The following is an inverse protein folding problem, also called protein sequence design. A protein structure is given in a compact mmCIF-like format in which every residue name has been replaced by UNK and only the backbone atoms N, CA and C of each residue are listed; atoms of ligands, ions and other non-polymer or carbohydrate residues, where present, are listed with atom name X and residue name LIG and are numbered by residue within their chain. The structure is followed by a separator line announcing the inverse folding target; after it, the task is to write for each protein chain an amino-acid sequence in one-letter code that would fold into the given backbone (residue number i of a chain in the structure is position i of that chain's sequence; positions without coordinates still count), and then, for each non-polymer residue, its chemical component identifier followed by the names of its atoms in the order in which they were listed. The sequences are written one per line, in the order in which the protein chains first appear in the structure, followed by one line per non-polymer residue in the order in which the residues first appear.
data_IF_445904384745
#
_entry.id   IF_445904384745
#
_cell.length_a   1.000
_cell.length_b   1.000
_cell.length_c   1.000
_cell.angle_alpha   90.00
_cell.angle_beta   90.00
_cell.angle_gamma   90.00
#
_symmetry.space_group_name_H-M   'P 1'
#
loop_
_entity.id
_entity.type
_entity.pdbx_description
1 polymer ?
#
# COMPACT_ATOMS: atom_id res chain seq x y z
N UNK A 1 -7.39 31.85 0.31
CA UNK A 1 -6.19 30.69 -0.59
C UNK A 1 -6.12 29.44 0.10
N UNK A 2 -6.58 28.46 -0.54
CA UNK A 2 -6.63 26.96 -0.39
C UNK A 2 -4.96 26.13 -0.55
N UNK A 3 -4.96 25.54 0.51
CA UNK A 3 -3.38 25.23 0.97
C UNK A 3 -3.60 23.75 0.01
N UNK A 4 -2.65 23.48 -0.99
CA UNK A 4 -2.44 21.88 -1.22
C UNK A 4 -1.75 21.05 -0.29
N UNK A 5 -2.90 20.43 0.62
CA UNK A 5 -2.49 19.63 1.37
C UNK A 5 -1.65 18.09 0.76
N UNK A 6 -1.86 17.95 -0.30
CA UNK A 6 -0.64 16.91 -1.24
C UNK A 6 0.53 17.10 -0.67
N UNK A 7 1.22 18.50 -1.62
CA UNK A 7 1.68 19.09 -1.76
C UNK A 7 2.95 19.33 0.27
N UNK A 8 1.78 20.09 1.16
CA UNK A 8 2.13 19.69 2.23
C UNK A 8 2.71 18.95 2.79
N UNK A 9 1.77 17.47 2.70
CA UNK A 9 2.61 15.89 2.89
C UNK A 9 3.80 15.73 2.50
N UNK A 10 4.26 15.62 1.22
CA UNK A 10 5.05 15.35 0.59
C UNK A 10 6.32 16.12 1.33
N UNK A 11 6.02 17.44 1.19
CA UNK A 11 7.09 18.40 1.59
C UNK A 11 7.45 17.94 3.71
N UNK A 12 6.27 17.95 4.31
CA UNK A 12 6.67 17.33 5.73
C UNK A 12 7.47 15.52 5.57
N UNK A 13 7.42 15.36 4.71
CA UNK A 13 7.62 13.54 4.67
C UNK A 13 9.11 14.07 4.00
N UNK A 14 9.54 15.29 3.71
CA UNK A 14 11.09 15.12 2.62
C UNK A 14 10.90 14.59 1.78
N UNK A 15 10.15 14.29 0.97
CA UNK A 15 9.60 13.31 -0.27
C UNK A 15 9.62 14.88 -1.67
N UNK A 16 11.55 14.91 -1.47
CA UNK A 16 11.97 15.46 -2.75
C UNK A 16 12.55 14.83 -3.89
N UNK A 17 13.11 15.37 -4.85
CA UNK A 17 12.95 14.91 -6.44
C UNK A 17 14.59 14.12 -6.16
N UNK A 18 15.34 13.93 -5.26
CA UNK A 18 16.26 12.83 -4.86
C UNK A 18 15.35 11.93 -4.61
N UNK A 19 14.80 11.41 -3.57
CA UNK A 19 14.44 10.35 -2.89
C UNK A 19 13.18 9.88 -3.86
N UNK A 20 12.07 10.67 -4.84
CA UNK A 20 11.47 10.27 -6.21
C UNK A 20 12.34 9.14 -7.19
N UNK A 21 13.64 9.69 -7.39
CA UNK A 21 14.69 9.23 -7.87
C UNK A 21 14.69 7.11 -7.80
N UNK A 22 14.99 8.18 -6.19
CA UNK A 22 15.60 6.61 -5.23
C UNK A 22 14.52 5.49 -5.75
N UNK A 23 13.04 5.85 -5.50
CA UNK A 23 11.72 5.29 -5.58
C UNK A 23 11.67 4.45 -6.75
N UNK A 24 12.26 5.39 -8.03
CA UNK A 24 12.09 4.83 -9.40
C UNK A 24 13.06 4.08 -9.57
N UNK A 25 14.13 3.98 -9.06
CA UNK A 25 15.26 2.89 -9.48
C UNK A 25 14.96 1.73 -8.96
N UNK A 26 14.30 1.82 -7.49
CA UNK A 26 13.98 0.33 -6.33
C UNK A 26 12.65 -0.16 -7.44
N UNK A 27 11.88 0.50 -7.85
CA UNK A 27 10.48 -0.18 -8.71
C UNK A 27 10.79 -1.43 -9.28
N UNK A 28 11.51 -1.95 -9.72
CA UNK A 28 11.88 -3.38 -10.55
C UNK A 28 11.54 -3.91 -9.40
N UNK A 29 12.88 -3.95 -8.04
CA UNK A 29 12.62 -4.54 -7.13
C UNK A 29 11.11 -4.55 -6.12
N UNK A 30 10.67 -3.62 -6.17
CA UNK A 30 9.06 -3.40 -5.60
C UNK A 30 8.68 -4.42 -6.38
N UNK A 31 8.23 -4.54 -7.60
CA UNK A 31 7.34 -5.69 -8.39
C UNK A 31 7.89 -6.84 -7.99
N UNK A 32 9.23 -7.23 -7.51
CA UNK A 32 9.85 -8.51 -7.57
C UNK A 32 9.07 -9.19 -6.22
N UNK A 33 8.93 -8.36 -5.37
CA UNK A 33 8.86 -9.08 -3.92
C UNK A 33 7.50 -9.06 -3.07
N UNK A 34 7.49 -7.60 -3.94
CA UNK A 34 5.58 -7.24 -3.24
C UNK A 34 4.43 -8.96 -2.64
N UNK A 35 4.39 -9.66 -4.33
CA UNK A 35 4.00 -10.54 -4.27
C UNK A 35 3.65 -11.28 -3.02
N UNK A 36 5.25 -11.88 -2.93
CA UNK A 36 5.32 -12.68 -1.69
C UNK A 36 5.07 -11.97 -0.57
N UNK A 37 5.37 -11.24 -0.33
CA UNK A 37 4.96 -10.31 1.07
C UNK A 37 3.61 -10.52 1.34
N UNK A 38 2.85 -10.30 0.28
CA UNK A 38 1.68 -9.93 0.75
C UNK A 38 0.62 -11.36 0.39
N UNK A 39 1.38 -12.15 -0.27
CA UNK A 39 0.93 -13.42 0.29
C UNK A 39 0.75 -14.09 1.95
N UNK A 40 2.37 -14.00 2.24
CA UNK A 40 2.51 -13.97 3.95
C UNK A 40 1.73 -13.28 4.33
N UNK A 41 1.69 -12.07 4.74
CA UNK A 41 0.86 -11.12 4.98
C UNK A 41 -0.51 -11.84 5.01
N UNK A 42 -1.34 -12.23 4.01
CA UNK A 42 -2.63 -13.00 4.04
C UNK A 42 -2.59 -13.79 4.21
N UNK A 43 -1.74 -15.12 4.50
CA UNK A 43 -1.52 -16.22 4.92
C UNK A 43 -1.50 -16.12 6.75
N UNK A 44 -1.06 -15.47 7.43
CA UNK A 44 -0.52 -14.81 9.07
C UNK A 44 -2.46 -14.29 9.40
N UNK A 45 -2.93 -13.32 8.27
CA UNK A 45 -3.95 -13.11 9.10
C UNK A 45 -5.14 -13.80 9.44
N UNK A 46 -5.33 -15.31 7.79
CA UNK A 46 -6.09 -15.84 7.82
C UNK A 46 -5.87 -17.03 9.46
N UNK A 47 -4.38 -17.42 9.61
CA UNK A 47 -4.10 -17.82 10.83
C UNK A 47 -4.61 -17.26 12.09
N UNK A 48 -4.81 -16.31 12.26
CA UNK A 48 -5.48 -15.25 13.56
C UNK A 48 -6.87 -14.62 13.35
N UNK A 49 -7.16 -14.70 12.16
CA UNK A 49 -8.94 -13.98 12.05
C UNK A 49 -9.21 -14.33 10.89
N UNK A 50 -8.89 -16.03 10.65
CA UNK A 50 -10.20 -16.52 9.69
C UNK A 50 -11.39 -15.86 8.89
N UNK A 51 -12.28 -15.53 10.10
CA UNK A 51 -13.57 -14.90 9.96
C UNK A 51 -13.41 -13.30 9.29
N UNK A 52 -12.27 -13.11 8.94
CA UNK A 52 -12.48 -11.50 9.03
C UNK A 52 -12.75 -11.12 7.22
N UNK A 53 -13.47 -9.89 6.93
CA UNK A 53 -14.36 -9.66 5.55
C UNK A 53 -13.55 -9.60 4.72
N UNK A 54 -11.80 -9.69 4.86
CA UNK A 54 -10.99 -9.85 3.78
C UNK A 54 -11.26 -10.60 3.36
N UNK A 55 -11.63 -12.26 3.95
CA UNK A 55 -11.46 -13.21 2.92
C UNK A 55 -12.65 -13.55 2.40
N UNK A 56 -13.68 -13.05 1.97
CA UNK A 56 -15.08 -13.02 1.91
C UNK A 56 -15.45 -12.51 0.35
N UNK A 57 -15.69 -12.74 -0.54
CA UNK A 57 -16.43 -12.45 -1.82
C UNK A 57 -15.49 -12.37 -2.90
N UNK A 58 -14.15 -12.64 -2.59
CA UNK A 58 -12.83 -11.61 -3.80
C UNK A 58 -13.30 -10.67 -3.01
N UNK A 59 -12.30 -10.05 -1.55
CA UNK A 59 -12.07 -8.93 -1.26
C UNK A 59 -10.43 -9.01 -0.97
N UNK A 60 -9.95 -10.03 -0.89
CA UNK A 60 -8.42 -10.65 -0.54
C UNK A 60 -7.74 -10.32 -2.32
N UNK A 61 -8.45 -10.87 -3.09
CA UNK A 61 -8.13 -11.04 -4.74
C UNK A 61 -8.37 -9.38 -5.10
N UNK A 62 -9.04 -8.76 -4.76
CA UNK A 62 -9.12 -7.06 -5.27
C UNK A 62 -8.05 -6.26 -3.99
N UNK A 63 -7.84 -6.49 -2.79
CA UNK A 63 -6.99 -5.86 -2.12
C UNK A 63 -5.77 -6.06 -2.66
N UNK A 64 -4.93 -7.26 -2.99
CA UNK A 64 -3.91 -7.76 -3.43
C UNK A 64 -3.43 -6.60 -5.02
N UNK A 65 -4.61 -6.75 -5.42
CA UNK A 65 -4.31 -5.93 -7.08
C UNK A 65 -4.38 -4.68 -6.86
N UNK A 66 -5.27 -3.67 -5.72
CA UNK A 66 -5.08 -2.40 -5.61
C UNK A 66 -3.79 -2.26 -4.86
N UNK A 67 -3.52 -2.64 -4.09
CA UNK A 67 -1.44 -2.61 -3.28
C UNK A 67 -1.09 -3.09 -3.93
N UNK A 68 -0.92 -3.78 -5.30
CA UNK A 68 0.21 -3.80 -6.27
C UNK A 68 0.34 -2.68 -7.05
N UNK A 69 -1.33 -2.05 -7.87
CA UNK A 69 -0.94 -1.11 -8.27
C UNK A 69 -0.36 0.38 -7.14
N UNK A 70 -0.88 0.36 -6.56
CA UNK A 70 -0.54 1.61 -5.40
C UNK A 70 0.87 1.80 -4.96
N UNK A 71 1.69 0.18 -4.64
CA UNK A 71 2.71 0.40 -4.60
C UNK A 71 3.67 0.65 -5.67
N UNK A 72 3.39 0.58 -6.89
CA UNK A 72 4.10 0.59 -8.55
C UNK A 72 3.36 2.14 -8.62
N UNK A 73 2.71 2.93 -8.10
CA UNK A 73 2.37 4.36 -8.11
C UNK A 73 3.64 4.82 -7.57
N UNK A 74 3.37 4.49 -6.06
CA UNK A 74 4.60 5.05 -4.94
C UNK A 74 5.82 5.01 -5.68
N UNK A 75 6.12 4.04 -6.05
CA UNK A 75 7.99 3.29 -6.42
C UNK A 75 7.68 4.12 -8.41
N UNK A 76 6.70 4.81 -8.74
CA UNK A 76 7.06 6.14 -9.66
C UNK A 76 7.59 6.94 -9.16
N UNK A 77 7.83 7.88 -8.06
CA UNK A 77 7.56 9.12 -7.73
C UNK A 77 6.89 9.74 -8.04
N UNK A 78 5.78 9.95 -8.46
CA UNK A 78 4.77 10.62 -8.87
C UNK A 78 3.18 10.05 -7.90
N UNK A 79 3.40 11.36 -7.09
CA UNK A 79 2.03 11.61 -6.03
C UNK A 79 1.14 12.65 -6.43
N UNK A 80 0.90 12.38 -7.62
CA UNK A 80 0.26 13.45 -7.72
C UNK A 80 -2.12 12.46 -8.03
N UNK A 81 -2.37 12.84 -8.75
CA UNK A 81 -4.26 12.43 -8.99
C UNK A 81 -4.34 11.10 -9.02
N UNK A 82 -3.59 10.18 -9.23
CA UNK A 82 -3.12 9.15 -9.95
C UNK A 82 -3.12 8.48 -8.51
N UNK A 83 -2.00 8.26 -7.79
CA UNK A 83 -2.02 8.05 -6.40
C UNK A 83 -3.03 8.37 -5.01
N UNK A 84 -3.36 9.24 -5.40
CA UNK A 84 -4.42 9.99 -4.00
C UNK A 84 -5.71 8.96 -4.66
N UNK A 85 -6.03 8.92 -5.81
CA UNK A 85 -7.31 8.14 -6.52
C UNK A 85 -6.95 6.59 -6.30
N UNK A 86 -5.72 5.89 -6.09
CA UNK A 86 -5.45 5.10 -5.70
C UNK A 86 -5.69 4.55 -3.93
N UNK A 87 -5.19 5.36 -3.41
CA UNK A 87 -4.96 5.06 -1.90
C UNK A 87 -6.30 5.06 -1.32
N UNK A 88 -7.28 6.09 -1.75
CA UNK A 88 -8.91 6.17 -1.74
C UNK A 88 -9.84 4.82 -2.30
N UNK A 89 -9.15 4.17 -3.31
CA UNK A 89 -9.59 2.89 -3.72
C UNK A 89 -9.34 1.99 -2.86
N UNK A 90 -8.11 1.29 -2.45
CA UNK A 90 -8.34 0.94 -1.04
C UNK A 90 -8.38 0.54 -0.18
N UNK A 91 -8.39 2.66 0.52
CA UNK A 91 -9.11 2.47 1.83
C UNK A 91 -10.85 2.19 1.85
N UNK A 92 -11.25 2.37 0.90
CA UNK A 92 -12.60 2.06 0.72
C UNK A 92 -13.30 0.61 0.73
N UNK A 93 -12.22 -0.34 0.18
CA UNK A 93 -12.19 -1.23 -0.19
C UNK A 93 -12.42 -1.99 1.37
N UNK A 94 -11.39 -1.75 2.22
CA UNK A 94 -10.78 -2.05 3.09
C UNK A 94 -12.54 -1.99 4.56
N UNK A 95 -13.27 -0.57 3.90
CA UNK A 95 -13.83 -0.38 4.76
C UNK A 95 -15.08 -0.99 4.58
N UNK A 96 -15.45 -1.00 3.61
CA UNK A 96 -16.53 -1.11 2.42
C UNK A 96 -16.59 -3.09 3.39
N UNK A 97 -15.58 -3.70 3.26
CA UNK A 97 -15.32 -4.93 4.04
C UNK A 97 -15.04 -5.43 5.40
N UNK A 98 -15.08 -4.26 6.46
CA UNK A 98 -15.06 -4.25 7.55
C UNK A 98 -13.79 -4.69 8.20
N UNK A 99 -12.97 -4.38 7.33
CA UNK A 99 -11.41 -4.92 7.32
C UNK A 99 -11.03 -4.03 8.82
N UNK A 100 -10.22 -4.63 9.77
CA UNK A 100 -9.69 -3.97 10.89
C UNK A 100 -8.65 -3.08 10.78
N UNK A 101 -8.29 -2.06 10.89
CA UNK A 101 -7.28 -0.86 10.66
C UNK A 101 -6.13 -1.67 10.85
N UNK A 102 -5.73 -2.33 12.51
CA UNK A 102 -4.45 -3.52 12.44
C UNK A 102 -3.76 -4.12 11.18
N UNK A 103 -4.78 -4.72 10.72
CA UNK A 103 -4.41 -5.75 9.44
C UNK A 103 -3.56 -4.62 8.59
N UNK A 104 -4.27 -3.90 7.69
CA UNK A 104 -3.67 -3.24 6.86
C UNK A 104 -2.32 -2.24 7.37
N UNK A 105 -2.38 -1.35 8.28
CA UNK A 105 -1.35 -1.18 8.84
C UNK A 105 -0.28 -1.85 8.99
N UNK A 106 -0.77 -3.56 9.50
CA UNK A 106 0.36 -4.63 9.96
C UNK A 106 0.85 -5.00 8.52
N UNK A 107 0.37 -4.80 7.28
CA UNK A 107 0.86 -5.02 5.81
C UNK A 107 2.13 -4.07 5.79
N UNK A 108 1.88 -2.70 5.84
CA UNK A 108 2.49 -2.16 5.38
C UNK A 108 4.25 -2.23 6.76
N UNK A 109 3.90 -2.48 7.68
CA UNK A 109 4.87 -2.98 8.69
C UNK A 109 6.00 -3.98 8.21
N UNK A 110 5.11 -4.87 7.78
CA UNK A 110 5.83 -6.40 7.08
C UNK A 110 6.41 -5.61 5.97
N UNK A 111 6.36 -5.46 5.08
CA UNK A 111 6.61 -4.26 3.59
C UNK A 111 8.24 -4.53 4.33
N UNK A 112 8.03 -3.25 5.34
CA UNK A 112 8.74 -2.22 5.34
C UNK A 112 10.45 -3.41 6.50
N UNK A 113 9.98 -3.96 7.56
CA UNK A 113 10.53 -5.29 8.15
C UNK A 113 11.36 -6.08 7.08
N UNK A 114 10.77 -6.34 6.23
CA UNK A 114 11.04 -7.69 5.32
C UNK A 114 12.01 -6.68 4.11
N UNK A 115 12.33 -5.63 3.75
CA UNK A 115 13.03 -4.86 3.22
C UNK A 115 14.24 -4.27 3.94
N UNK A 116 14.13 -4.70 5.39
CA UNK A 116 15.06 -4.15 6.58
C UNK A 116 16.40 -5.68 6.51
N UNK A 117 16.07 -6.96 6.13
CA UNK A 117 16.75 -8.01 6.90
C UNK A 117 16.80 -8.65 5.23
#
# INVERSE_FOLDING_TARGET
MTLDWNAVRLDLLQIDEPMRANLREMRPFFAKTLPGILARFYDKVRHYDPASGMFKDGVMQEAIRLQLQHWDLIASGNFGADYQASAGRFCELNHRAGVAPQWYVGCRLMFIADQLM
#
